data_IF_860553087987
#
_entry.id   IF_860553087987
#
_cell.length_a   1.000
_cell.length_b   1.000
_cell.length_c   1.000
_cell.angle_alpha   90.00
_cell.angle_beta   90.00
_cell.angle_gamma   90.00
#
_symmetry.space_group_name_H-M   'P 1'
#
loop_
_entity.id
_entity.type
_entity.pdbx_description
1 polymer ?
#
# COMPACT_ATOMS: atom_id res chain seq x y z
N UNK A 1 -23.60 38.62 19.84
CA UNK A 1 -23.79 37.23 20.51
C UNK A 1 -24.03 35.93 19.51
N UNK A 2 -24.15 35.58 18.70
CA UNK A 2 -24.26 34.19 17.76
C UNK A 2 -23.13 34.09 17.43
N UNK A 3 -21.86 34.54 17.18
CA UNK A 3 -20.95 34.32 17.10
C UNK A 3 -20.18 33.58 18.43
N UNK A 4 -20.43 34.31 19.53
CA UNK A 4 -20.09 33.38 21.06
C UNK A 4 -20.65 32.16 21.19
N UNK A 5 -21.90 32.21 20.37
CA UNK A 5 -23.05 30.42 20.88
C UNK A 5 -22.37 29.55 20.09
N UNK A 6 -21.88 29.84 18.44
CA UNK A 6 -21.47 29.16 17.54
C UNK A 6 -19.89 28.50 18.03
N UNK A 7 -19.11 29.19 19.06
CA UNK A 7 -17.57 29.21 19.14
C UNK A 7 -18.09 28.00 20.21
N UNK A 8 -18.90 28.16 21.59
CA UNK A 8 -19.26 27.27 22.07
C UNK A 8 -19.73 26.39 21.88
N UNK A 9 -20.70 25.86 21.21
CA UNK A 9 -21.53 25.12 20.21
C UNK A 9 -19.99 24.11 19.41
N UNK A 10 -19.60 24.52 19.10
CA UNK A 10 -17.70 23.98 18.57
C UNK A 10 -17.20 23.55 19.57
N UNK A 11 -16.50 24.16 20.14
CA UNK A 11 -16.08 23.59 21.33
C UNK A 11 -16.27 21.95 21.73
N UNK A 12 -17.78 22.12 22.17
CA UNK A 12 -18.88 20.88 23.11
C UNK A 12 -18.73 20.08 21.58
N UNK A 13 -19.04 20.47 20.49
CA UNK A 13 -18.61 19.05 19.26
C UNK A 13 -17.39 18.54 19.65
N UNK A 14 -15.91 19.29 19.46
CA UNK A 14 -14.63 18.47 19.54
C UNK A 14 -14.52 17.71 20.35
N UNK A 15 -15.64 18.67 22.19
CA UNK A 15 -15.13 17.22 22.91
C UNK A 15 -16.05 16.04 23.18
N UNK A 16 -16.72 16.02 22.23
CA UNK A 16 -17.42 15.12 22.00
C UNK A 16 -16.96 13.98 20.80
N UNK A 17 -16.13 14.63 20.33
CA UNK A 17 -15.46 13.18 19.00
C UNK A 17 -14.33 13.24 20.21
N UNK A 18 -13.65 13.76 20.95
CA UNK A 18 -12.55 13.68 22.06
C UNK A 18 -13.03 12.16 22.76
N UNK A 19 -14.01 12.38 23.33
CA UNK A 19 -14.62 10.96 24.59
C UNK A 19 -15.45 10.20 23.22
N UNK A 20 -15.79 10.38 22.20
CA UNK A 20 -16.08 9.10 21.15
C UNK A 20 -15.11 8.46 20.69
N UNK A 21 -13.31 9.05 20.66
CA UNK A 21 -12.14 8.49 20.53
C UNK A 21 -11.94 7.48 21.50
N UNK A 22 -11.87 8.54 22.59
CA UNK A 22 -11.17 7.65 23.87
C UNK A 22 -11.99 6.20 24.54
N UNK A 23 -13.11 6.08 23.95
CA UNK A 23 -14.25 4.93 24.15
C UNK A 23 -14.09 3.95 23.10
N UNK A 24 -14.03 4.39 21.95
CA UNK A 24 -14.52 3.55 20.41
C UNK A 24 -12.76 2.80 20.19
N UNK A 25 -11.50 4.41 20.37
CA UNK A 25 -10.34 4.06 19.57
C UNK A 25 -9.71 3.22 20.89
N UNK A 26 -9.66 3.54 22.68
CA UNK A 26 -8.95 3.59 23.35
C UNK A 26 -9.48 2.26 24.22
N UNK A 27 -10.59 1.96 24.20
CA UNK A 27 -11.13 1.28 24.95
C UNK A 27 -11.36 1.17 26.37
N UNK A 28 -11.65 2.60 26.61
CA UNK A 28 -11.95 3.29 28.06
C UNK A 28 -13.02 3.47 28.87
N UNK A 29 -13.46 3.14 30.06
CA UNK A 29 -14.41 2.99 30.78
C UNK A 29 -15.11 4.48 30.21
N UNK A 30 -16.65 4.22 30.67
CA UNK A 30 -17.75 5.20 30.21
C UNK A 30 -17.39 6.39 31.43
N UNK A 31 -17.04 6.00 32.53
CA UNK A 31 -16.60 7.08 33.47
C UNK A 31 -14.85 7.77 32.97
N UNK A 32 -14.02 7.26 32.83
CA UNK A 32 -12.40 8.06 32.30
C UNK A 32 -13.34 8.98 30.93
N UNK A 33 -14.23 8.07 30.09
CA UNK A 33 -14.31 8.86 29.01
C UNK A 33 -15.28 10.15 29.23
N UNK A 34 -16.21 10.05 30.39
CA UNK A 34 -16.37 11.50 31.12
C UNK A 34 -15.38 12.46 31.53
N UNK A 35 -14.83 12.20 31.99
CA UNK A 35 -13.65 12.63 33.01
C UNK A 35 -12.51 13.13 32.20
N UNK A 36 -12.77 13.01 30.83
CA UNK A 36 -11.38 13.36 29.32
C UNK A 36 -12.43 14.23 29.07
N UNK A 37 -13.48 14.10 28.81
CA UNK A 37 -14.46 14.92 27.97
C UNK A 37 -14.58 16.55 28.91
N UNK A 38 -15.00 16.85 30.11
CA UNK A 38 -14.69 17.57 31.07
C UNK A 38 -13.47 18.59 31.12
N UNK A 39 -12.15 17.37 30.89
CA UNK A 39 -10.77 18.36 30.67
C UNK A 39 -10.77 18.85 29.59
N UNK A 40 -11.00 18.31 28.29
CA UNK A 40 -10.64 19.14 27.01
C UNK A 40 -12.04 20.27 26.60
N UNK A 41 -13.12 20.04 27.49
CA UNK A 41 -14.31 20.63 27.42
C UNK A 41 -13.75 22.06 28.27
N UNK A 42 -12.45 21.65 29.43
CA UNK A 42 -12.59 22.87 30.19
C UNK A 42 -11.34 23.75 29.29
N UNK A 43 -10.55 23.29 28.93
CA UNK A 43 -9.04 23.54 28.52
C UNK A 43 -9.40 23.89 27.46
N UNK A 44 -10.08 23.55 26.58
CA UNK A 44 -10.63 24.36 25.26
C UNK A 44 -10.87 25.75 25.42
N UNK A 45 -12.38 25.71 26.37
CA UNK A 45 -12.97 27.61 26.98
C UNK A 45 -11.86 28.19 27.24
N UNK A 46 -10.67 27.59 28.46
CA UNK A 46 -9.81 28.08 28.74
C UNK A 46 -9.14 29.02 27.82
N UNK A 47 -8.41 28.17 26.54
CA UNK A 47 -7.92 28.58 25.31
C UNK A 47 -8.43 29.73 24.99
N UNK A 48 -10.12 29.50 24.63
CA UNK A 48 -10.63 30.44 24.16
C UNK A 48 -10.47 31.63 24.90
N UNK A 49 -10.69 31.81 25.99
CA UNK A 49 -10.80 32.56 26.87
C UNK A 49 -9.29 33.54 26.91
N UNK A 50 -8.31 32.92 26.48
CA UNK A 50 -6.93 32.73 26.48
C UNK A 50 -6.27 33.85 25.17
N UNK A 51 -7.22 33.42 24.12
CA UNK A 51 -7.36 33.86 22.84
C UNK A 51 -7.85 35.10 22.36
N UNK A 52 -9.07 35.17 23.19
CA UNK A 52 -9.93 36.18 22.96
C UNK A 52 -9.52 37.73 21.86
N UNK A 53 -8.71 38.14 22.57
CA UNK A 53 -8.14 38.90 21.87
C UNK A 53 -7.43 39.22 20.29
N UNK A 54 -7.24 37.92 20.29
CA UNK A 54 -6.21 37.76 19.08
C UNK A 54 -7.16 36.71 17.84
N UNK A 55 -8.55 36.31 18.37
CA UNK A 55 -9.30 35.60 17.49
C UNK A 55 -10.12 36.66 17.08
N UNK A 56 -10.53 37.89 18.07
CA UNK A 56 -11.49 39.25 17.84
C UNK A 56 -10.39 40.19 16.21
N UNK A 57 -8.90 40.44 16.68
CA UNK A 57 -8.16 40.49 15.73
C UNK A 57 -8.26 39.99 14.51
N UNK A 58 -8.01 39.04 14.17
CA UNK A 58 -8.09 38.02 13.21
C UNK A 58 -9.31 37.90 12.50
N UNK A 59 -10.78 37.87 13.28
CA UNK A 59 -11.56 37.92 12.67
C UNK A 59 -12.21 39.58 12.47
N UNK A 60 -11.73 40.64 12.14
CA UNK A 60 -11.61 41.76 12.33
C UNK A 60 -10.47 42.10 10.82
N UNK A 61 -9.95 41.68 10.57
CA UNK A 61 -8.89 41.34 9.06
C UNK A 61 -9.66 40.64 8.47
N UNK A 62 -10.00 39.45 8.55
CA UNK A 62 -11.16 38.32 7.71
C UNK A 62 -12.57 39.01 7.02
N UNK A 63 -12.73 39.56 8.11
CA UNK A 63 -13.83 40.62 7.71
C UNK A 63 -14.19 41.51 6.67
N UNK A 64 -13.11 42.26 7.00
CA UNK A 64 -12.55 43.42 6.15
C UNK A 64 -12.41 43.28 4.59
N UNK A 65 -11.84 41.64 4.76
CA UNK A 65 -11.13 40.78 3.49
C UNK A 65 -12.32 40.75 2.60
N UNK A 66 -13.73 40.14 3.56
CA UNK A 66 -14.66 39.46 2.95
C UNK A 66 -15.66 40.62 2.28
N UNK A 67 -15.52 42.02 3.76
CA UNK A 67 -16.37 42.99 3.12
C UNK A 67 -15.87 43.84 1.52
N UNK A 68 -14.59 43.96 1.33
CA UNK A 68 -14.40 44.55 0.59
C UNK A 68 -14.24 43.20 -1.02
N UNK A 69 -14.80 42.14 -0.81
CA UNK A 69 -15.14 41.03 -1.91
C UNK A 69 -16.50 41.86 -1.92
N UNK A 70 -17.67 41.60 -1.22
CA UNK A 70 -19.02 42.16 -1.83
C UNK A 70 -18.97 43.40 -2.47
N UNK A 71 -18.19 44.57 -1.99
CA UNK A 71 -18.57 45.89 -2.52
C UNK A 71 -17.63 45.78 -3.43
N UNK A 72 -16.84 44.95 -4.31
CA UNK A 72 -16.56 44.70 -5.72
C UNK A 72 -17.25 43.67 -6.80
N UNK A 73 -18.17 43.37 -5.68
CA UNK A 73 -19.56 42.36 -6.99
C UNK A 73 -20.71 42.74 -6.60
N UNK A 74 -20.83 44.01 -5.93
CA UNK A 74 -22.43 45.10 -6.41
C UNK A 74 -21.87 46.33 -6.96
N UNK A 75 -21.24 46.22 -7.63
CA UNK A 75 -20.56 47.48 -8.88
C UNK A 75 -21.25 47.64 -10.08
N UNK A 76 -21.76 45.81 -10.04
CA UNK A 76 -21.85 45.70 -12.33
C UNK A 76 -23.06 45.41 -12.29
N UNK A 77 -23.90 45.59 -12.39
CA UNK A 77 -25.47 45.46 -12.59
C UNK A 77 -26.27 46.45 -12.74
N UNK A 78 -26.07 47.12 -14.27
CA UNK A 78 -27.16 47.96 -14.35
C UNK A 78 -27.59 47.36 -16.06
N UNK A 79 -28.76 47.58 -16.13
CA UNK A 79 -29.59 47.21 -17.57
C UNK A 79 -29.35 46.25 -18.27
N UNK A 80 -30.65 45.49 -18.76
CA UNK A 80 -31.86 45.41 -18.37
C UNK A 80 -32.55 44.74 -19.83
N UNK A 81 -33.84 43.45 -18.78
CA UNK A 81 -34.55 43.24 -20.13
C UNK A 81 -34.79 42.06 -20.52
N UNK A 82 -35.59 41.17 -20.48
CA UNK A 82 -36.41 40.31 -19.93
C UNK A 82 -36.58 39.31 -21.57
N UNK A 83 -37.54 38.04 -21.15
CA UNK A 83 -38.22 37.35 -22.18
C UNK A 83 -38.59 36.91 -23.41
N UNK A 84 -38.40 35.64 -23.74
CA UNK A 84 -39.76 34.63 -24.60
C UNK A 84 -38.86 33.41 -25.83
N UNK A 85 -39.12 32.70 -25.44
CA UNK A 85 -38.78 31.52 -26.47
C UNK A 85 -40.46 31.46 -26.84
N UNK A 86 -41.02 31.46 -27.99
CA UNK A 86 -41.42 29.47 -28.12
C UNK A 86 -41.16 28.82 -29.64
N UNK A 87 -41.09 27.40 -29.33
CA UNK A 87 -41.76 26.14 -29.53
C UNK A 87 -42.51 26.33 -30.77
N UNK A 88 -42.51 25.17 -31.62
CA UNK A 88 -43.23 24.05 -32.25
C UNK A 88 -42.14 23.25 -33.09
N UNK A 89 -42.59 21.51 -32.43
CA UNK A 89 -43.55 20.40 -32.94
C UNK A 89 -43.29 20.25 -34.75
N UNK A 90 -43.19 19.48 -35.15
CA UNK A 90 -43.52 17.55 -34.81
C UNK A 90 -42.75 17.08 -35.80
N UNK A 91 -42.67 15.41 -36.12
CA UNK A 91 -42.53 14.29 -36.47
C UNK A 91 -42.62 14.42 -37.97
N UNK A 92 -41.52 13.28 -38.59
CA UNK A 92 -41.45 12.60 -39.56
C UNK A 92 -41.06 10.84 -39.62
N UNK A 93 -40.99 10.21 -39.54
CA UNK A 93 -40.95 8.86 -40.17
C UNK A 93 -39.40 8.68 -41.72
N UNK A 94 -38.65 7.34 -40.74
CA UNK A 94 -38.17 7.03 -41.62
C UNK A 94 -38.19 6.74 -43.12
N UNK A 95 -37.38 6.34 -44.51
CA UNK A 95 -37.40 4.92 -44.38
C UNK A 95 -35.95 4.16 -44.85
N UNK A 96 -35.30 2.93 -44.49
CA UNK A 96 -34.58 2.14 -44.70
C UNK A 96 -34.40 2.35 -46.23
N UNK A 97 -32.78 1.89 -46.52
CA UNK A 97 -32.73 1.05 -47.97
C UNK A 97 -31.12 0.39 -47.92
N UNK A 98 -31.19 -0.85 -48.28
CA UNK A 98 -29.91 -1.33 -48.37
C UNK A 98 -29.13 -1.21 -49.68
N UNK A 99 -28.18 -1.71 -49.60
CA UNK A 99 -27.17 -2.61 -50.63
C UNK A 99 -26.13 -3.26 -50.40
N UNK A 100 -25.46 -3.82 -51.44
CA UNK A 100 -25.13 -5.51 -51.12
C UNK A 100 -23.20 -5.37 -51.79
N UNK A 101 -22.73 -6.23 -51.50
CA UNK A 101 -21.34 -6.54 -51.87
C UNK A 101 -20.37 -6.05 -52.73
N UNK A 102 -19.11 -6.13 -52.42
CA UNK A 102 -18.12 -6.96 -53.20
C UNK A 102 -16.76 -7.03 -52.73
N UNK A 103 -16.59 -8.96 -52.69
CA UNK A 103 -15.42 -9.48 -52.56
C UNK A 103 -14.12 -9.31 -54.00
N UNK A 104 -12.90 -9.58 -53.62
CA UNK A 104 -11.46 -10.14 -54.36
C UNK A 104 -11.00 -11.20 -53.43
N UNK A 105 -10.28 -12.05 -54.21
CA UNK A 105 -9.34 -13.14 -54.07
C UNK A 105 -8.06 -12.78 -54.44
N UNK A 106 -6.59 -13.36 -53.99
CA UNK A 106 -5.53 -13.73 -54.10
C UNK A 106 -5.14 -14.66 -54.06
N UNK A 107 -4.62 -15.24 -55.03
CA UNK A 107 -4.05 -17.11 -55.14
C UNK A 107 -2.67 -17.10 -54.64
N UNK A 108 -2.56 -18.04 -54.08
CA UNK A 108 -1.01 -19.15 -54.63
C UNK A 108 -0.97 -20.32 -54.99
N UNK A 109 0.40 -20.29 -56.38
CA UNK A 109 0.28 -21.69 -56.58
C UNK A 109 1.38 -23.01 -55.37
N UNK A 110 0.99 -24.02 -55.59
CA UNK A 110 2.65 -24.92 -55.37
C UNK A 110 2.72 -25.93 -56.06
N UNK A 111 4.01 -27.03 -56.74
CA UNK A 111 4.44 -27.55 -57.71
C UNK A 111 3.82 -29.22 -57.36
N UNK A 112 3.95 -29.82 -57.94
CA UNK A 112 3.75 -31.66 -58.36
C UNK A 112 4.85 -32.14 -58.28
N UNK A 113 4.97 -33.38 -57.90
CA UNK A 113 6.09 -34.41 -58.36
C UNK A 113 5.12 -35.90 -58.20
N UNK A 114 5.12 -36.42 -59.02
CA UNK A 114 4.38 -38.12 -59.64
C UNK A 114 5.80 -38.96 -59.21
N UNK A 115 5.21 -40.30 -58.82
CA UNK A 115 5.53 -41.68 -59.14
C UNK A 115 4.84 -42.73 -58.59
N UNK A 116 3.63 -43.42 -59.70
CA UNK A 116 3.68 -44.86 -60.03
C UNK A 116 3.32 -45.83 -59.22
N UNK A 117 2.46 -46.87 -58.99
CA UNK A 117 1.49 -48.09 -58.68
C UNK A 117 2.48 -49.41 -58.79
N UNK A 118 2.12 -50.07 -58.16
CA UNK A 118 1.82 -51.62 -58.47
C UNK A 118 1.64 -52.12 -56.52
N UNK A 119 0.76 -53.28 -57.39
CA UNK A 119 -0.01 -54.26 -56.40
C UNK A 119 0.61 -55.20 -55.53
N UNK A 120 0.09 -55.51 -54.33
CA UNK A 120 -0.69 -57.16 -54.19
C UNK A 120 -0.58 -57.26 -52.73
N UNK A 121 -2.03 -58.20 -52.16
CA UNK A 121 -2.70 -58.94 -51.28
C UNK A 121 -1.53 -59.60 -50.07
N UNK A 122 -1.58 -59.65 -49.06
CA UNK A 122 -2.43 -60.70 -48.75
C UNK A 122 -3.37 -60.37 -46.72
N UNK A 123 -3.88 -60.76 -46.00
CA UNK A 123 -4.54 -60.93 -45.15
C UNK A 123 -3.71 -61.37 -43.73
N UNK A 124 -3.78 -60.50 -42.72
CA UNK A 124 -4.03 -60.41 -41.47
C UNK A 124 -4.23 -59.75 -40.33
N UNK A 125 -5.48 -58.98 -40.68
CA UNK A 125 -6.07 -58.17 -40.28
C UNK A 125 -6.36 -57.67 -38.65
N UNK A 126 -5.09 -57.00 -37.96
CA UNK A 126 -5.58 -56.79 -36.73
C UNK A 126 -6.74 -55.85 -36.39
N UNK A 127 -7.17 -55.01 -37.27
CA UNK A 127 -8.62 -54.38 -36.98
C UNK A 127 -9.33 -54.57 -38.32
N UNK A 128 -10.61 -54.51 -38.65
CA UNK A 128 -11.64 -54.49 -40.26
C UNK A 128 -11.05 -53.11 -40.69
N UNK A 129 -11.11 -53.04 -41.99
CA UNK A 129 -11.32 -51.92 -42.87
C UNK A 129 -12.93 -51.86 -43.04
N UNK A 130 -12.96 -50.84 -42.65
CA UNK A 130 -14.52 -50.50 -43.39
C UNK A 130 -14.65 -49.36 -44.75
N UNK A 131 -14.19 -48.68 -45.03
CA UNK A 131 -14.51 -47.91 -46.07
C UNK A 131 -12.68 -47.12 -46.39
N UNK A 132 -12.63 -47.05 -47.67
CA UNK A 132 -11.55 -46.08 -47.82
C UNK A 132 -11.96 -44.70 -48.39
N UNK A 133 -11.70 -43.72 -48.09
CA UNK A 133 -12.09 -42.06 -48.27
C UNK A 133 -10.75 -41.36 -48.58
N UNK A 134 -10.97 -40.25 -49.37
CA UNK A 134 -9.88 -39.91 -50.42
C UNK A 134 -8.29 -40.03 -49.95
N UNK A 135 -7.85 -41.45 -49.88
CA UNK A 135 -6.39 -42.02 -49.36
C UNK A 135 -5.92 -42.48 -48.08
N UNK A 136 -7.11 -42.63 -47.43
CA UNK A 136 -7.37 -42.93 -45.85
C UNK A 136 -8.00 -44.06 -45.82
N UNK A 137 -7.40 -45.22 -45.32
CA UNK A 137 -8.20 -46.11 -44.82
C UNK A 137 -9.19 -45.99 -42.98
N UNK A 138 -10.33 -46.14 -43.13
CA UNK A 138 -11.32 -46.12 -42.28
C UNK A 138 -11.08 -47.58 -41.91
N UNK A 139 -10.64 -47.76 -40.43
CA UNK A 139 -10.64 -48.95 -39.55
C UNK A 139 -11.10 -48.92 -38.33
N UNK A 140 -11.42 -50.49 -38.03
CA UNK A 140 -12.41 -50.46 -36.46
C UNK A 140 -11.28 -51.46 -35.73
N UNK A 141 -10.95 -51.23 -34.83
CA UNK A 141 -10.51 -51.76 -33.78
C UNK A 141 -11.08 -52.74 -32.91
N UNK A 142 -10.34 -54.24 -32.41
CA UNK A 142 -11.16 -55.42 -31.69
C UNK A 142 -12.06 -54.73 -30.49
N UNK A 143 -11.43 -53.82 -30.47
CA UNK A 143 -12.42 -53.04 -29.05
C UNK A 143 -13.98 -51.90 -29.35
N UNK A 144 -14.25 -52.18 -30.79
CA UNK A 144 -15.16 -51.36 -31.09
C UNK A 144 -14.62 -49.87 -31.79
N UNK A 145 -13.84 -49.56 -31.32
CA UNK A 145 -13.20 -48.18 -31.86
C UNK A 145 -12.74 -48.12 -33.09
N UNK A 146 -12.91 -46.72 -34.18
CA UNK A 146 -12.69 -46.35 -35.34
C UNK A 146 -11.75 -45.66 -35.31
N UNK A 147 -11.19 -45.72 -36.28
CA UNK A 147 -10.15 -44.30 -36.69
C UNK A 147 -9.93 -44.37 -38.12
N UNK A 148 -9.24 -42.97 -39.00
CA UNK A 148 -8.72 -42.83 -40.05
C UNK A 148 -7.43 -43.17 -40.10
N UNK A 149 -6.80 -43.74 -41.45
CA UNK A 149 -5.56 -43.66 -41.40
C UNK A 149 -4.80 -43.92 -42.53
N UNK A 150 -3.87 -43.16 -42.94
CA UNK A 150 -2.98 -42.57 -44.01
C UNK A 150 -2.92 -44.05 -44.68
N UNK A 151 -3.09 -44.65 -45.74
CA UNK A 151 -2.72 -45.07 -46.56
C UNK A 151 -1.39 -45.54 -46.91
N UNK A 152 -0.53 -45.08 -46.13
CA UNK A 152 1.30 -45.18 -46.23
C UNK A 152 1.53 -45.46 -44.93
N UNK A 153 0.57 -45.54 -44.04
CA UNK A 153 0.93 -46.39 -42.42
C UNK A 153 1.08 -47.53 -42.36
N UNK A 154 2.26 -48.61 -41.81
CA UNK A 154 2.07 -50.03 -41.48
C UNK A 154 1.43 -50.14 -40.61
N UNK A 155 0.60 -51.31 -40.41
CA UNK A 155 -0.25 -52.34 -39.48
C UNK A 155 0.48 -51.67 -38.16
N UNK A 156 1.72 -51.84 -38.15
CA UNK A 156 2.78 -51.91 -36.47
C UNK A 156 2.59 -50.64 -36.28
N UNK A 157 2.29 -49.74 -37.06
CA UNK A 157 2.69 -48.52 -36.32
C UNK A 157 1.22 -48.16 -35.99
N UNK A 158 0.30 -48.43 -36.38
CA UNK A 158 -1.62 -48.19 -36.24
C UNK A 158 -1.20 -48.47 -34.53
N UNK A 159 -0.97 -49.91 -34.64
CA UNK A 159 -1.05 -50.57 -33.45
C UNK A 159 -0.38 -50.01 -32.67
N UNK A 160 1.14 -49.51 -32.75
CA UNK A 160 1.58 -48.61 -31.32
C UNK A 160 1.35 -47.23 -31.14
N UNK A 161 0.55 -46.63 -32.05
CA UNK A 161 0.19 -45.51 -32.01
C UNK A 161 -1.41 -45.43 -30.80
N UNK A 162 -1.98 -46.22 -31.65
CA UNK A 162 -3.44 -46.68 -30.75
C UNK A 162 -3.10 -47.20 -29.08
N UNK A 163 -2.01 -47.62 -28.79
CA UNK A 163 -1.45 -48.26 -27.76
C UNK A 163 -0.57 -47.09 -26.95
N UNK A 164 -0.61 -46.48 -27.49
CA UNK A 164 -0.09 -44.62 -26.98
C UNK A 164 -0.96 -43.89 -26.62
N UNK A 165 -2.39 -43.76 -27.45
CA UNK A 165 -3.01 -43.16 -26.96
C UNK A 165 -3.87 -43.66 -25.97
N UNK A 166 -4.50 -45.25 -25.46
CA UNK A 166 -4.96 -45.78 -25.06
C UNK A 166 -4.13 -45.44 -23.34
N UNK A 167 -3.09 -44.94 -23.72
CA UNK A 167 -2.51 -45.01 -22.01
C UNK A 167 -2.24 -43.46 -21.80
N UNK A 168 -2.45 -42.29 -22.76
CA UNK A 168 -2.38 -41.11 -22.14
C UNK A 168 -4.02 -40.99 -21.78
N UNK A 169 -3.84 -40.32 -20.90
CA UNK A 169 -5.09 -40.00 -19.88
C UNK A 169 -5.32 -38.22 -20.14
N UNK A 170 -5.75 -38.10 -21.39
CA UNK A 170 -6.05 -36.94 -21.94
C UNK A 170 -6.76 -36.28 -20.94
N UNK A 171 -7.68 -36.76 -19.94
CA UNK A 171 -8.64 -35.77 -19.21
C UNK A 171 -7.58 -35.46 -18.25
N UNK A 172 -6.68 -36.21 -17.46
CA UNK A 172 -5.76 -35.98 -16.56
C UNK A 172 -4.82 -34.53 -17.08
N UNK A 173 -4.06 -35.15 -17.98
CA UNK A 173 -2.96 -33.94 -19.00
C UNK A 173 -3.72 -32.73 -19.15
N UNK A 174 -4.68 -32.47 -19.68
CA UNK A 174 -5.94 -31.31 -19.86
C UNK A 174 -6.03 -30.74 -18.58
N UNK A 175 -6.49 -31.00 -17.24
CA UNK A 175 -6.96 -30.82 -16.19
C UNK A 175 -5.58 -30.50 -15.93
N UNK A 176 -4.15 -30.95 -15.53
CA UNK A 176 -3.24 -30.08 -15.28
C UNK A 176 -2.55 -28.93 -15.85
N UNK A 177 -2.92 -29.13 -17.19
CA UNK A 177 -2.34 -27.59 -18.13
C UNK A 177 -3.48 -26.99 -18.46
N UNK A 178 -5.12 -26.79 -17.87
CA UNK A 178 -5.89 -26.08 -17.79
C UNK A 178 -5.20 -25.45 -16.21
N UNK A 179 -5.20 -26.11 -14.92
CA UNK A 179 -4.81 -25.53 -13.59
C UNK A 179 -3.46 -24.73 -13.55
N UNK A 180 -2.75 -25.44 -14.79
CA UNK A 180 -1.11 -24.39 -15.18
C UNK A 180 -1.49 -23.04 -15.47
N UNK A 181 -2.55 -23.09 -16.59
CA UNK A 181 -2.86 -21.89 -16.95
C UNK A 181 -3.57 -20.92 -16.23
N UNK A 182 -5.00 -21.28 -15.46
CA UNK A 182 -5.56 -20.76 -14.23
C UNK A 182 -4.80 -20.09 -12.95
N UNK A 183 -3.57 -20.68 -12.78
CA UNK A 183 -2.48 -20.21 -12.05
C UNK A 183 -1.62 -19.67 -12.06
N UNK A 184 -1.13 -19.40 -13.77
CA UNK A 184 -0.24 -18.38 -14.37
C UNK A 184 -1.12 -16.94 -14.45
N UNK A 185 -2.25 -16.85 -14.26
CA UNK A 185 -2.83 -15.94 -14.66
C UNK A 185 -3.16 -14.98 -13.28
N UNK A 186 -2.50 -13.82 -13.85
CA UNK A 186 -2.45 -12.16 -12.66
C UNK A 186 -4.55 -12.14 -12.55
N UNK A 187 -4.18 -11.17 -11.19
CA UNK A 187 -5.60 -11.22 -10.04
C UNK A 187 -6.64 -10.68 -10.99
N UNK A 188 -6.26 -9.88 -11.88
CA UNK A 188 -7.12 -9.11 -13.18
C UNK A 188 -7.92 -10.07 -14.10
N UNK A 189 -6.84 -11.02 -14.49
CA UNK A 189 -7.23 -12.12 -16.04
C UNK A 189 -7.76 -12.94 -15.06
N UNK A 190 -7.88 -13.36 -13.85
CA UNK A 190 -8.41 -14.27 -13.15
C UNK A 190 -9.74 -13.86 -13.11
N UNK A 191 -10.11 -12.68 -12.26
CA UNK A 191 -11.39 -12.08 -12.27
C UNK A 191 -12.08 -11.66 -13.10
N UNK A 192 -11.16 -11.27 -14.80
CA UNK A 192 -12.40 -11.39 -15.91
C UNK A 192 -12.61 -12.78 -16.08
N UNK A 193 -11.94 -13.79 -16.24
CA UNK A 193 -12.19 -15.02 -16.67
C UNK A 193 -13.64 -15.65 -15.54
N UNK A 194 -13.45 -15.21 -14.80
CA UNK A 194 -13.97 -15.83 -13.70
C UNK A 194 -15.58 -15.33 -14.12
N UNK A 195 -15.64 -13.87 -14.63
CA UNK A 195 -17.01 -13.29 -14.59
C UNK A 195 -17.21 -12.87 -15.82
N UNK A 196 -16.20 -13.63 -16.93
CA UNK A 196 -17.15 -14.14 -18.56
C UNK A 196 -16.92 -12.66 -19.34
N UNK A 197 -15.86 -11.74 -18.48
CA UNK A 197 -15.30 -10.47 -19.37
C UNK A 197 -14.64 -10.57 -20.38
N UNK A 198 -14.37 -10.20 -21.60
CA UNK A 198 -13.61 -10.52 -22.38
C UNK A 198 -13.01 -8.90 -22.40
N UNK A 199 -12.11 -8.44 -22.28
CA UNK A 199 -11.76 -7.41 -22.68
C UNK A 199 -10.55 -7.11 -24.18
N UNK A 200 -10.87 -6.53 -25.21
CA UNK A 200 -9.94 -6.43 -26.35
C UNK A 200 -9.74 -5.25 -26.51
N UNK A 201 -8.53 -5.18 -26.58
CA UNK A 201 -7.73 -3.82 -26.81
C UNK A 201 -7.66 -3.48 -28.08
N UNK A 202 -8.42 -2.42 -28.40
CA UNK A 202 -8.84 -1.45 -29.36
C UNK A 202 -7.63 -0.77 -29.64
N UNK A 203 -6.06 -0.66 -30.08
CA UNK A 203 -5.72 0.34 -30.59
C UNK A 203 -6.45 1.48 -31.73
N UNK A 204 -7.28 2.72 -31.51
CA UNK A 204 -7.30 3.59 -32.70
C UNK A 204 -6.07 4.30 -33.30
N UNK A 205 -6.18 3.87 -34.51
CA UNK A 205 -5.43 4.55 -35.49
C UNK A 205 -6.09 5.99 -35.82
N UNK A 206 -5.04 7.11 -35.15
CA UNK A 206 -5.38 8.17 -35.71
C UNK A 206 -3.85 8.60 -35.91
N UNK A 207 -4.03 9.52 -36.95
CA UNK A 207 -2.88 10.34 -37.30
C UNK A 207 -2.21 11.69 -36.40
N UNK A 208 -2.69 11.79 -35.34
CA UNK A 208 -2.48 13.00 -34.65
C UNK A 208 -2.80 12.77 -33.06
N UNK A 209 -1.79 12.77 -32.21
CA UNK A 209 -1.90 12.37 -31.00
C UNK A 209 -2.89 13.71 -30.23
N UNK A 210 -4.15 13.69 -30.52
CA UNK A 210 -5.20 14.92 -29.78
C UNK A 210 -6.11 13.86 -28.84
N UNK A 211 -5.90 14.61 -27.56
CA UNK A 211 -7.56 13.76 -26.57
C UNK A 211 -8.57 14.13 -27.21
N UNK A 212 -9.94 13.51 -26.71
CA UNK A 212 -11.09 13.53 -26.92
C UNK A 212 -11.89 13.96 -25.48
N UNK A 213 -13.08 14.73 -25.99
CA UNK A 213 -14.42 14.86 -25.12
C UNK A 213 -14.60 13.59 -24.47
N UNK A 214 -15.43 13.78 -23.41
CA UNK A 214 -16.24 12.16 -22.83
C UNK A 214 -17.06 12.65 -21.87
N UNK A 215 -18.07 11.40 -21.36
CA UNK A 215 -18.53 11.23 -20.08
C UNK A 215 -18.29 10.45 -19.60
N UNK A 216 -18.08 10.54 -18.08
CA UNK A 216 -18.07 9.67 -17.39
C UNK A 216 -19.19 9.43 -16.22
N UNK A 217 -19.51 8.46 -15.51
CA UNK A 217 -20.75 8.06 -14.98
C UNK A 217 -20.24 7.89 -12.99
N UNK A 218 -20.06 9.45 -12.63
CA UNK A 218 -19.97 9.27 -11.00
C UNK A 218 -21.21 8.61 -10.26
N UNK A 219 -20.86 8.14 -9.23
CA UNK A 219 -22.06 7.39 -8.44
C UNK A 219 -21.73 7.74 -7.09
N UNK A 220 -22.33 8.73 -6.47
CA UNK A 220 -22.04 8.90 -5.07
C UNK A 220 -23.36 7.91 -4.33
N UNK A 221 -23.06 6.82 -3.12
CA UNK A 221 -23.36 5.77 -2.31
C UNK A 221 -23.84 6.63 -0.96
N UNK A 222 -24.80 6.86 -0.71
CA UNK A 222 -25.18 6.98 0.48
C UNK A 222 -25.80 5.77 1.06
N UNK A 223 -25.50 5.47 2.02
CA UNK A 223 -26.03 4.35 3.28
C UNK A 223 -27.13 4.87 3.93
N UNK A 224 -28.05 4.55 3.97
CA UNK A 224 -29.62 5.49 5.30
C UNK A 224 -28.84 4.51 6.88
N UNK A 225 -29.85 4.98 8.00
CA UNK A 225 -29.71 4.47 9.07
C UNK A 225 -30.88 3.33 9.07
N UNK A 226 -31.70 3.70 8.21
CA UNK A 226 -32.58 2.16 8.15
C UNK A 226 -31.17 1.06 7.51
N UNK A 227 -30.85 1.41 7.03
CA UNK A 227 -29.44 -0.34 6.29
C UNK A 227 -29.91 -0.13 4.55
N UNK A 228 -30.55 0.77 4.21
CA UNK A 228 -30.98 0.66 2.76
C UNK A 228 -29.53 1.84 2.29
N UNK A 229 -29.67 1.75 0.89
CA UNK A 229 -28.14 2.36 0.02
C UNK A 229 -29.08 2.75 -0.78
N UNK A 230 -29.20 4.65 -1.24
CA UNK A 230 -29.14 4.99 -2.19
C UNK A 230 -27.92 4.86 -3.18
N UNK A 231 -28.33 4.93 -4.14
CA UNK A 231 -27.04 5.28 -5.03
C UNK A 231 -27.58 6.45 -6.54
N UNK A 232 -27.23 7.78 -5.74
CA UNK A 232 -27.16 8.71 -6.98
C UNK A 232 -26.09 8.21 -8.14
N UNK A 233 -26.84 8.35 -9.58
CA UNK A 233 -25.26 8.14 -10.86
C UNK A 233 -25.94 9.86 -11.39
N UNK A 234 -24.17 10.43 -11.39
CA UNK A 234 -24.73 11.62 -12.06
C UNK A 234 -23.33 11.48 -13.43
N UNK A 235 -24.09 11.98 -14.34
CA UNK A 235 -22.81 11.92 -15.95
C UNK A 235 -22.10 13.25 -15.75
N UNK A 236 -20.54 13.28 -16.03
CA UNK A 236 -20.16 14.06 -15.94
C UNK A 236 -19.20 14.49 -17.12
N UNK A 237 -18.65 15.57 -17.61
CA UNK A 237 -18.35 15.74 -19.14
C UNK A 237 -16.57 15.88 -18.54
N UNK A 238 -15.54 15.43 -19.23
CA UNK A 238 -14.46 14.77 -18.86
C UNK A 238 -13.79 15.25 -20.41
N UNK A 239 -12.40 15.46 -20.32
CA UNK A 239 -11.44 15.33 -21.48
C UNK A 239 -10.30 14.58 -20.80
N UNK A 240 -10.50 13.49 -22.21
CA UNK A 240 -9.77 12.14 -21.93
C UNK A 240 -8.33 12.43 -22.68
N UNK A 241 -7.04 12.74 -22.26
CA UNK A 241 -5.95 12.91 -23.08
C UNK A 241 -5.32 11.45 -23.88
N UNK A 242 -4.68 11.27 -25.21
CA UNK A 242 -4.32 10.55 -25.46
C UNK A 242 -3.41 8.93 -24.95
N UNK A 243 -2.73 9.41 -23.72
CA UNK A 243 -2.44 8.67 -22.49
C UNK A 243 -3.44 7.96 -21.77
N UNK A 244 -4.57 8.76 -21.95
CA UNK A 244 -5.65 7.74 -21.16
C UNK A 244 -6.11 8.45 -19.94
N UNK A 245 -4.89 9.84 -19.22
CA UNK A 245 -5.49 10.24 -18.60
C UNK A 245 -6.78 11.24 -18.54
N UNK A 246 -8.00 11.37 -17.33
CA UNK A 246 -9.02 11.60 -17.51
C UNK A 246 -9.08 13.12 -16.48
N UNK A 247 -9.68 13.97 -17.45
CA UNK A 247 -9.20 15.71 -16.98
C UNK A 247 -10.80 16.16 -16.71
N UNK A 248 -11.50 16.43 -15.69
CA UNK A 248 -12.65 17.04 -15.36
C UNK A 248 -12.95 18.48 -16.22
N UNK A 249 -13.75 19.21 -16.43
CA UNK A 249 -13.95 20.12 -17.13
C UNK A 249 -13.77 21.61 -16.13
N UNK A 250 -14.17 21.12 -15.07
CA UNK A 250 -13.94 21.84 -13.51
C UNK A 250 -12.48 22.25 -12.83
N UNK A 251 -11.87 21.58 -13.47
CA UNK A 251 -9.85 21.60 -13.21
C UNK A 251 -9.57 21.83 -14.36
N UNK A 252 -10.04 22.21 -15.55
CA UNK A 252 -9.40 22.62 -16.92
C UNK A 252 -9.36 23.86 -16.49
N UNK A 253 -10.59 24.74 -16.37
CA UNK A 253 -10.62 26.27 -16.24
C UNK A 253 -9.29 26.54 -14.82
N UNK A 254 -9.02 25.96 -14.15
CA UNK A 254 -7.91 26.52 -13.30
C UNK A 254 -6.06 26.31 -13.66
N UNK A 255 -6.29 24.78 -14.29
CA UNK A 255 -5.20 24.59 -15.39
C UNK A 255 -4.97 24.82 -16.36
N UNK A 256 -5.65 25.72 -17.15
CA UNK A 256 -5.49 26.54 -18.04
C UNK A 256 -5.02 27.64 -17.77
N UNK A 257 -6.07 28.54 -16.32
CA UNK A 257 -5.45 29.91 -15.80
C UNK A 257 -3.87 29.59 -15.67
N UNK A 258 -3.54 28.97 -14.90
CA UNK A 258 -1.75 28.34 -14.36
C UNK A 258 -1.18 28.98 -15.13
N UNK A 259 -1.29 27.27 -16.67
CA UNK A 259 -0.68 27.77 -17.53
C UNK A 259 -0.25 29.23 -18.36
N UNK A 260 -1.55 29.48 -18.53
CA UNK A 260 -1.57 30.95 -19.28
C UNK A 260 -0.22 31.67 -18.64
N UNK A 261 -0.54 32.11 -16.90
CA UNK A 261 -0.39 32.80 -15.94
C UNK A 261 1.58 32.74 -16.25
N UNK A 262 1.72 30.99 -16.35
CA UNK A 262 3.22 30.91 -16.25
C UNK A 262 3.89 30.51 -17.55
N UNK A 263 3.40 30.31 -18.45
CA UNK A 263 3.76 29.97 -19.97
C UNK A 263 4.79 30.36 -20.59
N UNK A 264 5.19 31.62 -20.24
CA UNK A 264 6.55 32.56 -20.63
C UNK A 264 7.24 32.95 -19.50
N UNK A 265 7.22 31.99 -17.91
CA UNK A 265 8.03 31.13 -16.66
C UNK A 265 8.22 30.71 -16.71
N UNK A 266 7.18 29.33 -17.39
CA UNK A 266 7.66 27.74 -17.24
C UNK A 266 9.28 27.44 -18.04
N UNK A 267 9.91 26.68 -17.11
CA UNK A 267 10.80 26.45 -17.55
C UNK A 267 10.31 24.95 -19.06
N UNK A 268 10.80 24.84 -19.72
CA UNK A 268 10.75 24.10 -21.05
C UNK A 268 10.23 22.94 -20.33
N UNK A 269 9.13 22.11 -21.01
CA UNK A 269 8.91 20.84 -20.85
C UNK A 269 9.63 19.71 -20.26
N UNK A 270 10.58 19.75 -21.13
CA UNK A 270 12.12 19.03 -20.94
C UNK A 270 12.71 19.38 -19.18
N UNK A 271 12.81 20.69 -19.26
CA UNK A 271 13.21 20.81 -17.78
C UNK A 271 12.38 20.54 -16.70
N UNK A 272 11.44 20.97 -16.88
CA UNK A 272 10.37 20.42 -15.52
C UNK A 272 10.51 18.22 -15.50
N UNK A 273 10.89 17.61 -16.95
CA UNK A 273 10.42 16.27 -16.56
C UNK A 273 11.83 15.90 -16.08
N UNK A 274 13.00 16.65 -16.12
CA UNK A 274 14.16 16.74 -15.75
C UNK A 274 14.12 16.87 -14.44
N UNK A 275 13.65 18.36 -13.52
CA UNK A 275 13.38 18.31 -12.31
C UNK A 275 13.00 17.16 -11.63
N UNK A 276 11.29 16.73 -12.33
CA UNK A 276 11.19 15.46 -11.82
C UNK A 276 11.66 14.34 -11.44
N UNK A 277 12.12 14.31 -12.57
CA UNK A 277 13.68 12.86 -12.23
C UNK A 277 14.37 12.93 -11.60
N UNK A 278 15.02 14.03 -11.37
CA UNK A 278 16.17 14.68 -10.29
C UNK A 278 15.36 14.32 -9.09
N UNK A 279 14.07 15.18 -8.33
CA UNK A 279 13.21 14.42 -7.21
C UNK A 279 12.68 13.46 -6.88
N UNK A 280 12.49 12.88 -7.73
CA UNK A 280 12.16 11.23 -7.90
C UNK A 280 13.54 10.21 -7.45
N UNK A 281 14.73 10.62 -8.04
CA UNK A 281 15.59 9.96 -7.98
C UNK A 281 16.31 10.13 -5.96
N UNK A 282 16.61 11.89 -5.77
CA UNK A 282 16.78 12.26 -4.73
C UNK A 282 15.52 11.48 -3.48
N UNK A 283 14.68 11.26 -3.72
CA UNK A 283 13.71 10.88 -2.86
C UNK A 283 13.61 8.95 -2.38
N UNK A 284 14.36 8.61 -3.90
CA UNK A 284 14.43 7.14 -3.94
C UNK A 284 15.64 7.08 -3.09
N UNK A 285 17.17 7.69 -3.32
CA UNK A 285 18.41 7.54 -2.88
C UNK A 285 18.05 7.90 -0.84
N UNK A 286 17.17 8.93 -0.57
CA UNK A 286 17.14 9.44 0.69
C UNK A 286 16.29 7.82 1.15
N UNK A 287 15.47 7.22 0.94
CA UNK A 287 14.48 6.29 1.00
C UNK A 287 15.37 4.83 1.19
N UNK A 288 15.92 4.34 0.22
CA UNK A 288 17.22 3.69 0.77
C UNK A 288 18.12 3.73 1.54
N UNK A 289 18.83 5.22 2.13
CA UNK A 289 19.49 5.36 3.13
C UNK A 289 18.55 5.21 4.42
N UNK A 290 17.27 5.52 4.57
CA UNK A 290 16.24 5.18 5.49
C UNK A 290 16.52 3.72 6.08
N UNK A 291 15.93 3.08 4.55
CA UNK A 291 16.41 1.71 4.88
C UNK A 291 17.88 0.55 5.39
N UNK A 292 18.72 1.20 4.95
CA UNK A 292 20.36 0.66 5.58
C UNK A 292 20.20 1.58 6.62
N UNK A 293 20.03 2.69 7.42
CA UNK A 293 19.76 2.58 8.89
C UNK A 293 18.83 2.23 9.62
N UNK A 294 17.64 1.76 9.18
CA UNK A 294 17.04 1.04 10.07
C UNK A 294 17.28 -0.37 9.89
N UNK A 295 17.76 -1.29 9.05
CA UNK A 295 18.47 -2.26 9.24
C UNK A 295 19.83 -2.44 9.88
N UNK A 296 20.50 -1.06 9.99
CA UNK A 296 21.74 -0.88 10.68
C UNK A 296 21.68 -1.43 12.11
N UNK A 297 20.10 -0.19 13.02
CA UNK A 297 19.56 0.02 13.84
C UNK A 297 19.08 -1.52 14.37
N UNK A 298 18.58 -2.34 13.31
CA UNK A 298 18.00 -3.54 13.48
C UNK A 298 18.81 -4.81 14.46
N UNK A 299 19.61 -4.57 13.18
CA UNK A 299 21.46 -5.27 13.39
C UNK A 299 21.96 -5.11 14.61
N UNK A 300 22.09 -3.57 15.23
CA UNK A 300 22.81 -3.55 16.40
C UNK A 300 21.56 -4.03 17.38
N UNK A 301 20.50 -3.78 17.86
CA UNK A 301 19.47 -3.76 18.67
C UNK A 301 19.78 -5.33 18.87
N UNK A 302 19.71 -6.41 17.61
CA UNK A 302 19.77 -7.73 17.86
C UNK A 302 21.20 -8.01 18.86
N UNK A 303 22.41 -7.63 17.84
CA UNK A 303 23.53 -8.13 18.68
C UNK A 303 23.76 -7.77 20.07
N UNK A 304 23.00 -6.52 20.70
CA UNK A 304 22.94 -5.97 21.70
C UNK A 304 22.25 -7.15 22.94
N UNK A 305 20.91 -7.62 22.31
CA UNK A 305 20.42 -8.66 23.07
C UNK A 305 21.11 -9.72 23.04
N UNK A 306 21.31 -10.24 21.90
CA UNK A 306 22.52 -11.21 21.78
C UNK A 306 23.61 -10.96 23.13
N UNK A 307 23.95 -10.30 22.84
CA UNK A 307 25.39 -10.10 24.20
C UNK A 307 24.49 -9.89 25.69
N UNK A 308 23.72 -9.60 25.67
CA UNK A 308 23.41 -9.51 27.04
C UNK A 308 22.16 -10.66 27.35
N UNK A 309 21.65 -11.16 26.58
CA UNK A 309 20.83 -12.11 26.90
C UNK A 309 20.69 -13.34 26.39
N UNK A 310 22.07 -14.10 26.09
CA UNK A 310 22.34 -15.05 25.21
C UNK A 310 22.82 -16.42 26.51
N UNK A 311 23.05 -15.93 27.24
CA UNK A 311 23.59 -16.28 28.90
C UNK A 311 22.07 -17.19 29.27
N UNK A 312 21.17 -16.40 29.46
CA UNK A 312 19.77 -16.21 30.37
C UNK A 312 18.55 -17.39 29.71
N UNK A 313 18.90 -17.60 27.80
CA UNK A 313 17.96 -17.72 27.54
C UNK A 313 18.39 -18.86 26.49
N UNK A 314 17.62 -19.98 25.90
CA UNK A 314 17.28 -21.21 24.51
C UNK A 314 17.75 -20.22 23.61
N UNK A 315 18.09 -21.06 22.41
CA UNK A 315 18.45 -20.06 21.53
C UNK A 315 16.99 -19.86 20.60
N UNK A 316 16.03 -20.71 20.31
CA UNK A 316 14.91 -20.38 20.25
C UNK A 316 14.02 -19.40 20.54
N UNK A 317 13.87 -19.35 22.24
CA UNK A 317 13.80 -17.90 22.42
C UNK A 317 14.49 -16.87 22.53
N UNK A 318 15.60 -16.89 22.43
CA UNK A 318 16.50 -15.62 22.23
C UNK A 318 16.22 -14.92 20.64
N UNK A 319 15.60 -16.40 19.72
CA UNK A 319 15.12 -15.96 18.28
C UNK A 319 14.27 -15.20 18.08
N UNK A 320 12.66 -16.13 18.80
CA UNK A 320 11.72 -14.96 19.53
C UNK A 320 11.99 -13.64 19.85
N UNK A 321 12.84 -13.40 21.23
CA UNK A 321 13.64 -11.77 21.22
C UNK A 321 14.09 -11.13 20.48
N UNK A 322 14.55 -11.30 19.04
CA UNK A 322 15.10 -10.76 18.44
C UNK A 322 13.98 -10.39 17.20
N UNK A 323 13.14 -10.98 17.41
CA UNK A 323 11.92 -11.28 16.45
C UNK A 323 11.04 -9.91 17.06
N UNK A 324 10.83 -10.52 17.94
CA UNK A 324 10.19 -9.17 18.82
C UNK A 324 10.47 -7.53 18.81
N UNK A 325 12.05 -7.66 19.52
CA UNK A 325 12.68 -6.66 19.15
C UNK A 325 12.29 -5.70 17.69
N UNK A 326 12.72 -6.49 16.54
CA UNK A 326 12.82 -5.95 15.41
C UNK A 326 11.44 -5.68 14.98
N UNK A 327 9.96 -6.42 15.55
CA UNK A 327 8.58 -6.00 15.04
C UNK A 327 8.46 -4.45 15.72
N UNK A 328 9.56 -4.69 17.02
CA UNK A 328 9.42 -3.14 18.00
C UNK A 328 10.25 -1.84 17.63
N UNK A 329 10.83 -2.17 16.21
CA UNK A 329 11.08 -1.05 15.92
C UNK A 329 10.39 -0.47 14.38
N UNK A 330 9.06 -0.89 13.90
CA UNK A 330 8.53 -0.65 13.48
C UNK A 330 6.91 -0.32 13.96
N UNK A 331 6.79 -1.18 14.90
CA UNK A 331 5.16 -1.10 15.40
C UNK A 331 5.63 -1.11 16.99
N UNK A 332 5.71 0.13 17.87
CA UNK A 332 5.36 0.21 19.69
C UNK A 332 4.18 -0.68 19.77
N UNK A 333 3.45 -0.98 19.56
CA UNK A 333 1.70 -0.88 20.09
C UNK A 333 1.50 -2.63 19.49
N UNK A 334 2.95 -3.47 18.65
CA UNK A 334 2.19 -4.69 17.94
C UNK A 334 1.92 -6.08 19.74
N UNK A 335 1.24 -6.71 18.60
CA UNK A 335 1.63 -7.67 19.96
C UNK A 335 2.66 -8.62 19.33
N UNK A 336 3.63 -9.38 20.88
CA UNK A 336 4.76 -9.83 21.06
C UNK A 336 4.67 -10.92 21.69
N UNK A 337 5.05 -12.14 21.30
CA UNK A 337 5.46 -13.24 21.74
C UNK A 337 6.22 -12.97 23.05
N UNK A 338 5.39 -13.83 23.92
CA UNK A 338 6.05 -14.01 25.61
C UNK A 338 7.47 -15.12 25.21
N UNK A 339 8.39 -14.58 25.86
CA UNK A 339 9.72 -15.39 26.11
C UNK A 339 9.82 -15.58 27.19
N UNK A 340 10.96 -17.24 27.53
CA UNK A 340 11.15 -17.74 28.56
C UNK A 340 12.79 -17.85 28.55
N UNK A 341 12.88 -17.41 30.04
CA UNK A 341 14.36 -17.06 30.57
C UNK A 341 14.75 -19.27 31.03
N UNK A 342 16.05 -19.42 30.97
CA UNK A 342 16.54 -20.45 31.59
C UNK A 342 16.60 -20.60 33.08
N UNK A 343 16.40 -19.74 33.40
CA UNK A 343 16.39 -19.64 34.80
C UNK A 343 16.23 -18.08 35.72
N UNK A 344 16.37 -18.03 37.22
CA UNK A 344 15.95 -16.46 37.65
C UNK A 344 17.02 -15.83 38.23
N UNK A 345 18.38 -16.28 37.60
CA UNK A 345 19.18 -15.23 37.86
C UNK A 345 19.43 -13.73 37.47
N UNK A 346 18.24 -13.23 36.51
CA UNK A 346 18.00 -11.99 36.25
C UNK A 346 16.78 -11.46 36.83
N UNK A 347 17.22 -10.57 37.59
CA UNK A 347 15.86 -9.82 38.45
C UNK A 347 14.80 -9.02 37.19
N UNK A 348 14.06 -8.95 38.17
CA UNK A 348 13.16 -7.65 37.46
C UNK A 348 13.66 -6.28 36.84
N UNK A 349 13.99 -5.79 37.46
CA UNK A 349 15.80 -4.32 37.21
C UNK A 349 16.28 -4.67 36.19
N UNK A 350 16.74 -5.71 36.02
CA UNK A 350 17.61 -6.25 34.92
C UNK A 350 16.73 -6.42 33.40
N UNK A 351 15.59 -6.74 33.28
CA UNK A 351 14.72 -6.71 32.56
C UNK A 351 14.29 -5.78 31.88
N UNK A 352 13.77 -4.83 32.80
CA UNK A 352 13.45 -3.63 32.75
C UNK A 352 14.73 -2.80 32.43
N UNK A 353 16.15 -2.83 32.85
CA UNK A 353 17.27 -2.32 32.09
C UNK A 353 17.22 -2.43 30.52
N UNK A 354 17.15 -3.61 30.24
CA UNK A 354 17.33 -4.21 28.82
C UNK A 354 15.85 -3.62 27.90
N UNK A 355 14.97 -3.59 28.45
CA UNK A 355 13.15 -2.83 28.03
C UNK A 355 14.16 -1.88 27.48
N UNK A 356 14.34 -0.82 28.42
CA UNK A 356 14.49 0.75 29.10
C UNK A 356 15.60 0.90 27.73
N UNK A 357 17.10 0.20 27.77
CA UNK A 357 18.03 0.58 27.02
C UNK A 357 18.11 0.94 25.47
N UNK A 358 17.11 -0.64 25.07
CA UNK A 358 16.23 -0.26 23.53
C UNK A 358 15.45 0.66 23.20
N UNK A 359 14.43 0.27 24.32
CA UNK A 359 13.38 1.44 23.82
C UNK A 359 13.64 2.99 24.31
N UNK A 360 14.58 3.19 24.72
CA UNK A 360 15.12 4.50 24.60
C UNK A 360 16.13 5.13 23.55
N UNK A 361 17.08 4.10 22.67
CA UNK A 361 17.90 4.31 21.69
C UNK A 361 16.61 4.28 20.83
N UNK A 362 15.42 3.44 20.56
CA UNK A 362 14.31 3.83 20.14
C UNK A 362 13.31 4.98 20.06
N UNK A 363 13.82 6.01 21.16
CA UNK A 363 13.21 6.97 21.62
C UNK A 363 11.72 6.71 21.68
N UNK A 364 11.56 5.58 22.58
CA UNK A 364 9.69 4.85 22.60
C UNK A 364 9.76 5.92 24.30
N UNK A 365 7.81 5.79 23.75
CA UNK A 365 7.88 6.51 25.27
C UNK A 365 7.53 5.60 26.81
N UNK A 366 8.04 5.58 28.11
CA UNK A 366 7.75 4.95 29.07
C UNK A 366 6.28 4.07 29.01
N UNK A 367 5.51 4.14 28.82
CA UNK A 367 4.07 3.54 28.28
C UNK A 367 4.58 2.14 27.41
N UNK A 368 5.32 2.54 25.88
CA UNK A 368 5.33 1.70 25.20
C UNK A 368 6.49 0.51 25.69
N UNK A 369 7.21 1.10 26.35
CA UNK A 369 8.24 0.43 27.08
C UNK A 369 7.63 -0.58 28.03
N UNK A 370 7.01 0.03 28.87
CA UNK A 370 6.19 -1.10 30.03
C UNK A 370 5.48 -2.25 28.85
N UNK A 371 4.80 -1.83 28.31
CA UNK A 371 4.39 -2.89 27.85
C UNK A 371 4.99 -3.84 27.08
N UNK A 372 5.76 -3.55 26.21
CA UNK A 372 6.88 -4.61 26.18
C UNK A 372 7.47 -5.53 26.48
N UNK A 373 7.99 -4.65 28.22
CA UNK A 373 8.30 -5.31 28.98
C UNK A 373 7.39 -6.49 29.43
N UNK A 374 6.03 -6.15 29.47
CA UNK A 374 4.96 -6.73 30.21
C UNK A 374 5.29 -7.95 29.57
N UNK A 375 5.09 -7.84 28.43
CA UNK A 375 4.44 -8.57 27.50
C UNK A 375 5.37 -9.66 26.81
N UNK A 376 6.11 -9.29 26.84
CA UNK A 376 7.68 -10.29 26.69
C UNK A 376 8.03 -10.67 27.00
N UNK A 377 7.88 -10.19 28.73
CA UNK A 377 8.71 -11.26 29.83
C UNK A 377 7.05 -11.44 30.99
N UNK A 378 6.55 -11.93 29.97
CA UNK A 378 4.83 -12.04 30.34
C UNK A 378 5.44 -12.97 32.30
N UNK A 379 6.26 -14.07 32.38
CA UNK A 379 6.48 -14.73 33.35
C UNK A 379 6.47 -14.07 34.58
N UNK A 380 7.57 -13.35 34.45
CA UNK A 380 8.31 -12.48 35.37
C UNK A 380 7.29 -11.31 35.96
N UNK A 381 6.45 -10.40 34.48
CA UNK A 381 5.93 -9.15 35.32
C UNK A 381 4.16 -9.51 34.75
N UNK A 382 3.73 -10.61 35.06
CA UNK A 382 2.45 -10.90 34.38
C UNK A 382 1.32 -10.23 35.57
N UNK A 383 1.93 -10.41 36.71
CA UNK A 383 1.09 -9.63 37.69
C UNK A 383 1.11 -8.53 37.98
N UNK A 384 2.33 -7.78 37.69
CA UNK A 384 2.92 -6.54 37.94
C UNK A 384 1.84 -5.49 37.06
N UNK A 385 1.35 -4.69 37.81
CA UNK A 385 0.65 -3.25 37.07
C UNK A 385 1.82 -2.28 35.74
N UNK A 386 1.51 -1.72 34.66
CA UNK A 386 2.13 -1.21 33.58
C UNK A 386 2.47 0.16 34.24
N UNK A 387 1.84 0.65 35.21
CA UNK A 387 2.01 2.01 35.62
C UNK A 387 3.40 1.68 36.68
N UNK A 388 3.52 0.52 37.88
CA UNK A 388 4.21 0.17 38.39
C UNK A 388 5.92 -0.15 37.77
N UNK A 389 5.48 -0.78 36.40
CA UNK A 389 6.85 -1.04 35.40
C UNK A 389 7.37 0.61 35.06
N UNK A 390 6.27 1.25 34.36
CA UNK A 390 6.78 2.62 33.94
C UNK A 390 7.75 3.43 34.98
N UNK A 391 6.76 3.65 36.30
CA UNK A 391 7.65 4.17 37.62
C UNK A 391 8.95 4.02 38.29
N UNK A 392 9.23 2.67 37.87
CA UNK A 392 10.47 1.56 38.27
C UNK A 392 11.57 1.93 36.95
N UNK A 393 11.03 2.34 35.62
CA UNK A 393 11.91 1.67 34.34
C UNK A 393 13.40 2.08 34.65
N UNK A 394 13.92 3.31 35.47
CA UNK A 394 14.90 3.68 35.37
C UNK A 394 15.68 3.48 36.69
N UNK A 395 14.65 3.01 37.60
CA UNK A 395 15.23 2.14 39.05
C UNK A 395 16.62 1.43 39.10
N UNK A 396 17.39 1.36 39.91
CA UNK A 396 18.36 0.80 39.59
C UNK A 396 19.00 0.10 41.08
N UNK A 397 19.28 -1.02 40.91
CA UNK A 397 20.15 -1.83 42.08
C UNK A 397 21.77 -2.07 41.74
N UNK A 398 22.28 -0.70 42.65
CA UNK A 398 24.12 -0.98 42.90
C UNK A 398 24.39 -1.87 43.09
N UNK A 399 25.47 -3.12 42.40
CA UNK A 399 25.95 -3.97 42.33
C UNK A 399 25.23 -5.03 42.52
N UNK A 400 23.86 -5.26 42.00
CA UNK A 400 23.25 -6.90 41.62
C UNK A 400 22.67 -6.94 40.28
N UNK A 401 22.59 -5.48 39.44
CA UNK A 401 22.16 -5.45 37.91
C UNK A 401 23.33 -6.08 37.16
N UNK A 402 23.01 -7.20 36.64
CA UNK A 402 23.71 -7.92 35.56
C UNK A 402 23.60 -7.19 34.42
N UNK A 403 22.26 -6.56 34.29
CA UNK A 403 22.37 -5.57 32.72
C UNK A 403 22.66 -4.06 33.17
N UNK A 404 23.34 -3.32 32.91
CA UNK A 404 23.77 -1.79 33.53
C UNK A 404 22.69 -0.94 32.36
N UNK A 405 22.07 -0.22 33.35
CA UNK A 405 21.11 0.57 32.64
C UNK A 405 21.96 1.98 32.41
N UNK A 406 21.55 2.15 30.85
CA UNK A 406 22.10 2.92 29.74
C UNK A 406 21.37 3.99 29.54
N UNK A 407 21.67 5.69 29.25
CA UNK A 407 21.13 6.37 28.48
C UNK A 407 21.05 6.37 27.20
N UNK A 408 20.55 7.14 26.72
CA UNK A 408 20.24 7.05 24.90
C UNK A 408 21.67 7.42 24.29
N UNK A 409 22.26 8.35 25.03
CA UNK A 409 23.42 9.01 24.46
C UNK A 409 24.74 7.83 24.63
N UNK A 410 25.07 6.69 25.63
CA UNK A 410 25.67 5.63 25.86
C UNK A 410 25.71 4.77 24.66
N UNK A 411 23.65 4.06 24.46
CA UNK A 411 23.33 3.36 23.50
C UNK A 411 23.82 3.52 22.34
N UNK A 412 24.08 4.74 21.67
CA UNK A 412 24.64 5.89 20.59
C UNK A 412 26.12 5.23 20.35
N UNK A 413 27.23 5.51 21.52
CA UNK A 413 28.56 5.12 21.69
C UNK A 413 28.40 3.48 21.25
N UNK A 414 27.72 2.81 21.93
CA UNK A 414 27.43 1.57 21.28
C UNK A 414 27.55 1.25 19.89
N UNK A 415 26.26 1.68 19.26
CA UNK A 415 25.83 2.22 18.09
C UNK A 415 26.75 2.15 16.81
N UNK A 416 27.11 3.23 17.23
CA UNK A 416 28.40 3.72 16.26
C UNK A 416 29.79 2.77 16.47
N UNK A 417 30.00 2.52 17.89
CA UNK A 417 31.17 1.09 17.66
C UNK A 417 30.82 0.13 16.55
N UNK A 418 29.48 -0.09 16.96
CA UNK A 418 28.94 -1.47 16.23
C UNK A 418 28.94 -1.72 14.77
N UNK A 419 28.86 -0.14 14.06
CA UNK A 419 28.93 0.03 12.99
C UNK A 419 30.02 0.06 12.25
N UNK A 420 31.07 0.40 13.03
CA UNK A 420 32.62 0.59 13.24
C UNK A 420 32.96 -1.20 12.94
N UNK A 421 32.90 -1.79 13.75
CA UNK A 421 33.35 -3.22 14.20
C UNK A 421 32.36 -4.59 14.01
N UNK A 422 31.19 -4.17 14.03
CA UNK A 422 30.33 -5.49 14.18
C UNK A 422 30.49 -5.93 15.24
N UNK A 423 30.71 -5.82 16.89
CA UNK A 423 30.67 -6.45 17.77
C UNK A 423 30.13 -5.29 18.91
N UNK A 424 29.50 -6.03 19.97
CA UNK A 424 29.08 -4.78 20.78
C UNK A 424 30.33 -5.02 22.43
N UNK A 425 30.98 -4.06 22.73
CA UNK A 425 31.52 -3.58 23.52
C UNK A 425 31.27 -2.85 24.65
N UNK A 426 30.96 -2.84 25.94
CA UNK A 426 30.49 -1.60 26.79
C UNK A 426 31.83 -0.89 27.55
N UNK A 427 32.67 -1.75 27.63
CA UNK A 427 34.16 -0.31 28.04
C UNK A 427 34.49 0.57 27.28
N UNK A 428 33.84 0.89 26.15
CA UNK A 428 34.01 1.82 25.46
C UNK A 428 33.15 3.15 26.11
N UNK A 429 31.72 3.15 26.60
CA UNK A 429 31.30 3.85 27.10
C UNK A 429 32.57 4.64 27.88
N UNK A 430 33.00 4.33 29.59
CA UNK A 430 33.66 5.20 30.34
C UNK A 430 34.56 6.13 29.37
N UNK A 431 35.29 5.61 28.12
CA UNK A 431 36.58 6.36 27.59
C UNK A 431 35.48 7.70 26.92
N UNK A 432 34.67 7.11 26.32
CA UNK A 432 33.70 7.97 25.40
C UNK A 432 33.34 9.49 25.88
N UNK A 433 32.85 9.05 27.55
CA UNK A 433 32.44 10.26 28.09
C UNK A 433 33.40 11.12 28.57
N UNK A 434 34.46 10.18 29.33
CA UNK A 434 35.82 11.33 29.33
C UNK A 434 35.78 12.02 28.12
N UNK A 435 36.70 11.27 26.90
CA UNK A 435 36.89 11.82 25.76
C UNK A 435 35.99 13.72 25.46
N UNK A 436 34.72 13.15 25.49
CA UNK A 436 33.73 14.48 25.85
C UNK A 436 33.98 15.59 26.66
N UNK A 437 34.08 14.99 28.00
CA UNK A 437 33.72 15.75 29.66
C UNK A 437 35.53 16.69 29.20
N UNK A 438 36.53 16.31 28.01
CA UNK A 438 37.70 17.04 28.20
C UNK A 438 37.89 18.28 26.92
N UNK A 439 37.38 17.52 25.90
CA UNK A 439 36.17 18.55 25.16
C UNK A 439 35.67 19.55 25.22
N UNK A 440 34.95 19.62 26.17
CA UNK A 440 33.88 20.27 26.48
C UNK A 440 34.48 21.62 27.65
N UNK A 441 35.64 20.85 28.12
CA UNK A 441 36.54 21.92 29.07
C UNK A 441 37.48 22.92 28.11
N UNK A 442 37.98 21.94 26.95
CA UNK A 442 38.61 22.88 26.13
C UNK A 442 37.94 23.76 25.46
N UNK A 443 36.70 23.73 25.31
CA UNK A 443 35.93 25.05 24.17
C UNK A 443 35.06 25.78 25.52
N UNK A 444 34.74 25.34 26.76
CA UNK A 444 34.74 26.53 27.55
C UNK A 444 35.60 27.12 27.90
N UNK A 445 37.24 26.94 27.98
CA UNK A 445 38.56 28.00 28.32
C UNK A 445 38.57 28.18 26.88
N UNK A 446 38.32 28.14 25.42
CA UNK A 446 38.33 28.75 24.20
C UNK A 446 37.74 29.92 24.91
N UNK A 447 36.13 29.41 24.98
CA UNK A 447 35.51 30.61 24.95
C UNK A 447 35.66 31.40 25.91
N UNK A 448 36.20 31.57 27.04
CA UNK A 448 36.52 32.40 28.24
C UNK A 448 37.96 33.42 27.76
N UNK A 449 38.70 32.43 27.09
CA UNK A 449 39.63 33.65 26.45
C UNK A 449 39.18 34.33 25.24
N UNK A 450 38.42 34.22 24.99
CA UNK A 450 37.99 35.42 23.80
C UNK A 450 37.21 36.42 23.90
N UNK A 451 37.00 36.72 25.33
CA UNK A 451 36.17 37.92 26.20
C UNK A 451 37.64 38.65 27.11
#
# INVERSE_FOLDING_TARGET
MIIWSAVVAGCGIMALLGRHAAIYRFGTDEFTGNVIFAIFFVLSIGLYCGFQSVIEEVFNRLSNAFRRREVMAIAETTTGEQIAMPTTEESSVMPMQFSESTSEEVCIEEDEVEFAEDTAQVNDSLFELLEIIEGMRHIRFSDGTEAYVGMDLSDDDILHQKAYDDSRDYEAELEEAYNMYVDSMTDEERYDYENRITRVKKNREYGEDVGFFSSVCIQDVHKNPDGTTLIEETEQEVYVTPDGSVYYLEDMGPICNFYEKYKDSIETHEEIITRKQQCDEAFNELKRHEELYNLEQVSFICAYITHTMEQFMESHELDKLHNNAKIWTVNPLAQFDAVQLRSNHLSKEDLKHLGYNVGKFLKLKGENIALFIKNVFAESFGTVQVGTIIAKLADRNPGKDRIPLLSAKEMNYLFEHYKRYKTINLDIIPKRLAEEEVKAKLEAAKKKNRK
#
